data_IF_226836916670
#
_entry.id   IF_226836916670
#
_cell.length_a   1.000
_cell.length_b   1.000
_cell.length_c   1.000
_cell.angle_alpha   90.00
_cell.angle_beta   90.00
_cell.angle_gamma   90.00
#
_symmetry.space_group_name_H-M   'P 1'
#
loop_
_entity.id
_entity.type
_entity.pdbx_description
1 polymer ?
#
# COMPACT_ATOMS: atom_id res chain seq x y z
N UNK A 1 -0.03 46.28 -51.20
CA UNK A 1 0.53 46.99 -49.91
C UNK A 1 0.34 46.51 -48.65
N UNK A 2 1.34 45.89 -48.38
CA UNK A 2 0.74 45.11 -47.31
C UNK A 2 1.74 45.93 -46.14
N UNK A 3 0.83 46.37 -44.71
CA UNK A 3 1.31 46.54 -43.74
C UNK A 3 0.93 45.81 -42.40
N UNK A 4 2.43 45.13 -41.72
CA UNK A 4 2.37 44.03 -41.14
C UNK A 4 2.25 45.30 -39.56
N UNK A 5 1.69 45.27 -38.71
CA UNK A 5 1.20 45.25 -37.28
C UNK A 5 2.61 44.41 -36.95
N UNK A 6 3.56 45.36 -35.87
CA UNK A 6 4.82 44.40 -35.22
C UNK A 6 4.12 44.55 -34.39
N UNK A 7 3.87 43.94 -33.06
CA UNK A 7 3.07 43.81 -31.76
C UNK A 7 4.11 43.20 -30.87
N UNK A 8 4.70 44.72 -30.28
CA UNK A 8 5.90 43.96 -28.96
C UNK A 8 4.92 43.46 -27.80
N UNK A 9 5.72 42.39 -27.81
CA UNK A 9 5.88 41.75 -26.28
C UNK A 9 6.71 42.69 -25.45
N UNK A 10 5.68 43.47 -24.39
CA UNK A 10 6.49 44.03 -23.07
C UNK A 10 7.09 43.22 -21.84
N UNK A 11 8.05 42.55 -21.99
CA UNK A 11 8.85 41.83 -21.13
C UNK A 11 9.15 43.07 -19.78
N UNK A 12 7.92 42.94 -18.87
CA UNK A 12 7.73 43.09 -17.69
C UNK A 12 8.69 43.11 -16.68
N UNK A 13 10.18 43.29 -16.46
CA UNK A 13 11.25 42.65 -15.59
C UNK A 13 10.91 43.02 -13.67
N UNK A 14 10.99 41.87 -13.09
CA UNK A 14 11.31 42.03 -11.73
C UNK A 14 12.04 42.92 -11.33
N UNK A 15 11.48 44.08 -10.19
CA UNK A 15 12.25 45.17 -9.65
C UNK A 15 12.98 44.01 -7.96
N UNK A 16 14.23 44.58 -7.98
CA UNK A 16 15.43 44.07 -6.68
C UNK A 16 14.55 43.97 -5.39
N UNK A 17 13.98 44.85 -5.30
CA UNK A 17 13.22 44.87 -4.01
C UNK A 17 12.08 44.07 -3.59
N UNK A 18 11.21 43.37 -4.86
CA UNK A 18 9.95 42.85 -4.77
C UNK A 18 10.55 41.82 -4.79
N UNK A 19 11.91 41.04 -5.52
CA UNK A 19 12.30 39.69 -5.27
C UNK A 19 13.13 39.50 -3.84
N UNK A 20 14.07 40.39 -3.31
CA UNK A 20 14.34 40.99 -1.89
C UNK A 20 13.43 40.26 -0.63
N UNK A 21 12.06 40.99 -0.73
CA UNK A 21 10.73 40.84 -0.08
C UNK A 21 10.35 39.97 -0.15
N UNK A 22 10.03 39.14 -1.20
CA UNK A 22 9.55 37.65 -1.33
C UNK A 22 10.29 36.76 -0.64
N UNK A 23 11.70 36.67 -1.13
CA UNK A 23 12.60 35.63 -0.28
C UNK A 23 12.52 36.47 1.37
N UNK A 24 12.07 37.14 1.53
CA UNK A 24 12.29 37.28 3.02
C UNK A 24 11.04 37.04 3.74
N UNK A 25 9.98 37.19 2.80
CA UNK A 25 8.45 36.14 3.73
C UNK A 25 8.73 34.95 3.77
N UNK A 26 9.23 34.21 2.27
CA UNK A 26 9.17 32.79 2.43
C UNK A 26 10.49 32.29 3.38
N UNK A 27 11.66 33.16 3.71
CA UNK A 27 12.34 32.75 4.94
C UNK A 27 11.01 32.17 6.46
N UNK A 28 10.59 33.28 6.59
CA UNK A 28 9.83 33.56 7.80
C UNK A 28 8.89 32.46 7.78
N UNK A 29 8.38 32.32 6.92
CA UNK A 29 7.41 30.93 6.34
C UNK A 29 7.59 29.58 6.62
N UNK A 30 8.98 29.37 5.88
CA UNK A 30 9.23 28.27 5.83
C UNK A 30 9.80 28.07 7.51
N UNK A 31 10.31 28.68 8.19
CA UNK A 31 10.71 28.35 9.67
C UNK A 31 9.71 28.04 10.68
N UNK A 32 8.94 29.13 10.34
CA UNK A 32 7.66 28.27 11.18
C UNK A 32 6.61 26.98 10.26
N UNK A 33 6.26 26.77 9.71
CA UNK A 33 5.70 25.79 9.01
C UNK A 33 6.58 24.60 9.12
N UNK A 34 7.96 24.47 8.92
CA UNK A 34 8.60 22.96 9.58
C UNK A 34 8.40 22.88 11.48
N UNK A 35 7.84 23.82 12.07
CA UNK A 35 8.31 23.92 13.36
C UNK A 35 6.82 23.16 13.74
N UNK A 36 5.56 23.63 13.01
CA UNK A 36 4.27 23.48 13.23
C UNK A 36 3.84 21.94 12.64
N UNK A 37 4.45 22.14 11.47
CA UNK A 37 3.84 20.87 10.98
C UNK A 37 5.11 19.89 11.14
N UNK A 38 5.44 18.44 11.53
CA UNK A 38 6.42 17.05 10.91
C UNK A 38 5.76 16.70 10.07
N UNK A 39 6.54 17.53 9.13
CA UNK A 39 6.43 16.48 7.21
C UNK A 39 6.26 15.33 7.16
N UNK A 40 7.49 14.79 8.16
CA UNK A 40 7.41 13.08 8.04
C UNK A 40 6.42 12.71 8.63
N UNK A 41 5.93 13.32 9.71
CA UNK A 41 4.69 12.84 10.36
C UNK A 41 3.37 12.69 8.93
N UNK A 42 3.16 13.42 8.36
CA UNK A 42 2.31 13.74 7.09
C UNK A 42 2.58 12.74 5.68
N UNK A 43 3.90 12.47 5.96
CA UNK A 43 4.29 11.36 4.71
C UNK A 43 3.44 9.83 5.66
N UNK A 44 3.81 9.85 6.51
CA UNK A 44 3.42 8.27 7.41
C UNK A 44 1.84 8.28 7.29
N UNK A 45 1.20 9.37 7.81
CA UNK A 45 -0.66 8.98 7.19
C UNK A 45 -0.84 9.28 6.23
N UNK A 46 0.16 9.60 4.93
CA UNK A 46 -0.69 9.32 3.33
C UNK A 46 -0.31 8.12 3.24
N UNK A 47 1.06 7.37 3.69
CA UNK A 47 1.12 5.94 3.72
C UNK A 47 -0.02 5.09 4.41
N UNK A 48 -0.76 5.60 5.77
CA UNK A 48 -1.65 5.02 6.35
C UNK A 48 -2.61 4.79 5.34
N UNK A 49 -3.37 6.27 4.79
CA UNK A 49 -4.59 6.65 4.23
C UNK A 49 -4.36 5.36 3.02
N UNK A 50 -3.30 5.29 2.24
CA UNK A 50 -2.71 4.09 1.15
C UNK A 50 -3.44 2.83 1.66
N UNK A 51 -2.84 2.76 2.56
CA UNK A 51 -3.07 1.39 3.55
C UNK A 51 -4.51 0.80 3.64
N UNK A 52 -4.87 2.08 4.47
CA UNK A 52 -6.53 1.83 4.61
C UNK A 52 -7.41 1.98 3.42
N UNK A 53 -7.06 2.83 1.89
CA UNK A 53 -8.15 2.30 0.68
C UNK A 53 -6.97 1.05 0.02
N UNK A 54 -6.31 0.64 0.39
CA UNK A 54 -5.77 -1.15 -0.38
C UNK A 54 -6.68 -2.22 0.71
N UNK A 55 -6.94 -2.07 1.47
CA UNK A 55 -7.85 -3.23 2.84
C UNK A 55 -9.17 -2.82 2.19
N UNK A 56 -9.79 -1.36 2.04
CA UNK A 56 -10.88 -1.34 1.88
C UNK A 56 -11.23 -1.80 0.62
N UNK A 57 -10.20 -1.55 -0.37
CA UNK A 57 -10.49 -2.58 -1.95
C UNK A 57 -10.04 -3.95 -1.54
N UNK A 58 -8.84 -4.52 -0.92
CA UNK A 58 -9.17 -5.73 -0.84
C UNK A 58 -10.51 -6.56 -0.47
N UNK A 59 -10.80 -6.25 0.94
CA UNK A 59 -12.09 -6.62 1.56
C UNK A 59 -13.39 -6.89 0.11
N UNK A 60 -13.41 -5.57 -0.27
CA UNK A 60 -14.37 -5.59 -1.30
C UNK A 60 -14.84 -6.85 -2.22
N UNK A 61 -13.59 -6.95 -2.69
CA UNK A 61 -12.62 -8.03 -3.80
C UNK A 61 -13.51 -9.35 -3.37
N UNK A 62 -12.70 -9.41 -1.77
CA UNK A 62 -12.93 -11.12 -1.00
C UNK A 62 -14.19 -11.07 -1.39
N UNK A 63 -15.17 -10.00 -0.42
CA UNK A 63 -16.29 -10.13 -0.48
C UNK A 63 -17.44 -10.54 -1.40
N UNK A 64 -17.01 -9.83 -2.78
CA UNK A 64 -17.39 -9.94 -4.08
C UNK A 64 -17.44 -11.69 -4.39
N UNK A 65 -16.40 -12.06 -4.53
CA UNK A 65 -15.36 -13.28 -4.65
C UNK A 65 -16.16 -14.32 -4.14
N UNK A 66 -16.43 -14.14 -2.35
CA UNK A 66 -16.72 -15.03 -1.75
C UNK A 66 -18.37 -14.78 -1.59
N UNK A 67 -19.37 -14.26 -2.58
CA UNK A 67 -20.93 -14.26 -3.10
C UNK A 67 -20.93 -14.92 -4.24
N UNK A 68 -19.84 -15.43 -5.06
CA UNK A 68 -20.23 -16.08 -6.18
C UNK A 68 -19.37 -17.72 -6.03
N UNK A 69 -18.54 -17.83 -4.93
CA UNK A 69 -17.92 -19.33 -4.78
C UNK A 69 -18.41 -19.46 -3.24
N UNK A 70 -18.61 -20.49 -2.93
CA UNK A 70 -19.13 -21.09 -1.51
C UNK A 70 -17.86 -21.68 -1.20
N UNK A 71 -16.99 -22.31 -1.82
CA UNK A 71 -16.02 -23.00 -1.92
C UNK A 71 -14.95 -22.58 -0.29
N UNK A 72 -14.81 -22.75 0.57
CA UNK A 72 -13.64 -21.79 0.94
C UNK A 72 -12.15 -22.14 0.76
N UNK A 73 -11.58 -23.54 0.06
CA UNK A 73 -10.67 -23.97 -0.39
C UNK A 73 -10.17 -23.28 -1.37
N UNK A 74 -10.72 -22.52 -2.71
CA UNK A 74 -10.23 -21.74 -3.53
C UNK A 74 -9.82 -20.43 -3.27
N UNK A 75 -10.16 -19.95 -1.73
CA UNK A 75 -9.15 -19.12 -1.30
C UNK A 75 -7.76 -19.02 -0.15
N UNK A 76 -7.52 -20.54 -0.34
CA UNK A 76 -6.00 -21.17 -0.15
C UNK A 76 -6.43 -21.97 1.17
N UNK A 77 -4.83 -21.99 1.51
CA UNK A 77 -4.59 -23.09 2.25
C UNK A 77 -5.10 -22.79 3.67
N UNK A 78 -5.53 -23.51 4.54
CA UNK A 78 -5.20 -23.56 6.31
C UNK A 78 -4.10 -23.27 6.55
N UNK A 79 -3.63 -22.85 7.96
CA UNK A 79 -2.56 -22.63 8.76
C UNK A 79 -1.52 -22.63 8.11
N UNK A 80 -2.19 -21.24 6.96
CA UNK A 80 -0.67 -20.91 6.11
C UNK A 80 -1.02 -18.79 6.10
N UNK A 81 0.23 -18.74 6.37
CA UNK A 81 -0.03 -16.81 6.55
C UNK A 81 0.48 -16.38 4.75
N UNK A 82 0.07 -16.21 3.60
CA UNK A 82 -0.15 -15.39 2.74
C UNK A 82 0.88 -14.14 3.02
N UNK A 83 1.85 -13.50 2.49
CA UNK A 83 2.66 -12.68 3.00
C UNK A 83 2.94 -11.41 1.50
N UNK A 84 3.05 -10.42 1.41
CA UNK A 84 2.91 -9.59 0.44
C UNK A 84 4.41 -8.98 0.22
N UNK A 85 5.69 -9.78 0.54
CA UNK A 85 6.57 -9.55 0.46
C UNK A 85 7.54 -10.59 -0.62
N UNK A 86 7.81 -9.92 -1.58
CA UNK A 86 8.34 -11.14 -2.56
C UNK A 86 9.81 -11.94 -2.05
N UNK A 87 9.22 -13.07 -2.31
CA UNK A 87 10.71 -14.00 -2.14
C UNK A 87 10.56 -15.67 -3.41
N UNK A 88 11.70 -15.92 -3.65
CA UNK A 88 11.83 -16.67 -4.60
C UNK A 88 11.65 -18.37 -3.66
N UNK A 89 12.15 -18.40 -2.64
CA UNK A 89 11.30 -18.84 -1.54
C UNK A 89 10.13 -19.15 -1.50
N UNK A 90 9.15 -20.20 -1.62
CA UNK A 90 7.56 -20.07 -1.85
C UNK A 90 7.55 -19.99 -0.20
N UNK A 91 8.36 -20.49 1.06
CA UNK A 91 8.16 -20.35 2.37
C UNK A 91 8.72 -19.13 3.07
N UNK A 92 9.02 -17.89 2.53
CA UNK A 92 9.64 -16.99 2.51
C UNK A 92 10.84 -17.06 3.37
N UNK A 93 11.43 -17.80 3.00
CA UNK A 93 12.58 -18.59 4.00
C UNK A 93 13.95 -16.98 4.02
N UNK A 94 13.94 -16.45 2.48
CA UNK A 94 15.02 -15.48 2.60
C UNK A 94 15.05 -14.18 3.62
N UNK A 95 13.83 -14.13 3.91
CA UNK A 95 13.11 -13.20 5.09
C UNK A 95 13.18 -13.83 6.43
N UNK A 96 13.76 -15.04 6.74
CA UNK A 96 13.38 -15.44 7.96
C UNK A 96 12.44 -15.46 8.84
N UNK A 97 11.27 -15.63 8.15
CA UNK A 97 9.88 -15.95 7.97
C UNK A 97 9.43 -17.36 8.24
N UNK A 98 10.10 -18.19 9.42
CA UNK A 98 9.59 -19.35 9.50
C UNK A 98 8.43 -19.67 10.30
N UNK A 99 8.33 -20.97 10.34
CA UNK A 99 7.16 -21.61 11.41
C UNK A 99 6.67 -21.59 12.46
N UNK A 100 5.37 -21.21 12.45
CA UNK A 100 5.45 -21.12 14.24
C UNK A 100 3.86 -21.98 15.00
N UNK A 101 3.74 -22.13 15.98
CA UNK A 101 2.29 -22.65 16.30
C UNK A 101 2.12 -22.19 17.66
N UNK A 102 0.69 -22.03 16.99
CA UNK A 102 -0.46 -21.26 17.93
C UNK A 102 -0.72 -22.05 18.95
N UNK A 103 -1.69 -21.51 20.13
CA UNK A 103 -2.11 -21.60 21.48
C UNK A 103 -3.11 -22.86 21.45
N UNK A 104 -3.26 -23.08 20.13
CA UNK A 104 -4.28 -24.67 20.00
C UNK A 104 -3.17 -25.46 19.54
N UNK A 105 -2.13 -25.42 19.29
CA UNK A 105 -1.01 -26.60 18.48
C UNK A 105 -0.92 -26.71 17.56
N UNK A 106 -1.49 -25.83 16.34
CA UNK A 106 -1.50 -26.02 15.40
C UNK A 106 -0.35 -24.92 14.41
N UNK A 107 0.42 -25.93 13.40
CA UNK A 107 1.55 -25.12 12.71
C UNK A 107 0.94 -24.12 11.60
N UNK A 108 1.35 -23.12 11.86
CA UNK A 108 1.33 -22.08 10.83
C UNK A 108 2.65 -22.01 10.32
N UNK A 109 2.64 -21.96 8.58
CA UNK A 109 3.51 -21.67 7.74
C UNK A 109 3.42 -20.26 7.15
N UNK A 110 4.19 -19.18 6.51
CA UNK A 110 4.29 -18.11 6.15
C UNK A 110 4.74 -18.78 4.62
N UNK A 111 3.89 -17.97 3.59
CA UNK A 111 3.85 -18.12 2.34
C UNK A 111 4.00 -16.97 1.47
N UNK A 112 5.17 -16.96 0.03
CA UNK A 112 5.54 -15.89 -0.12
C UNK A 112 5.53 -15.91 -1.89
N UNK A 113 5.19 -15.09 -2.27
CA UNK A 113 4.87 -15.28 -3.97
C UNK A 113 6.43 -14.63 -4.85
N UNK A 114 6.84 -15.08 -5.70
CA UNK A 114 7.84 -14.60 -6.38
C UNK A 114 7.82 -13.29 -7.07
N UNK A 115 8.57 -12.23 -7.16
CA UNK A 115 8.78 -10.85 -7.63
C UNK A 115 7.87 -10.46 -8.59
N UNK A 116 7.93 -11.51 -9.99
CA UNK A 116 7.20 -11.54 -10.89
C UNK A 116 5.54 -12.19 -10.96
N UNK A 117 4.73 -12.46 -9.45
CA UNK A 117 3.78 -12.95 -9.87
C UNK A 117 3.05 -12.28 -8.46
N UNK A 118 3.80 -11.49 -7.32
CA UNK A 118 3.51 -11.12 -6.31
C UNK A 118 2.23 -10.17 -6.43
N UNK A 119 1.73 -8.98 -7.11
CA UNK A 119 0.50 -8.30 -7.63
C UNK A 119 -0.37 -9.23 -8.56
N UNK A 120 -0.21 -10.01 -8.72
CA UNK A 120 -0.96 -10.75 -9.74
C UNK A 120 -2.41 -11.16 -9.28
N UNK A 121 -3.39 -10.94 -9.63
CA UNK A 121 -5.10 -11.24 -9.16
C UNK A 121 -5.40 -12.34 -9.47
N UNK A 122 -4.66 -12.72 -10.42
CA UNK A 122 -5.23 -14.68 -11.16
C UNK A 122 -4.90 -15.83 -10.02
N UNK A 123 -4.92 -15.73 -8.46
CA UNK A 123 -4.61 -16.91 -7.72
C UNK A 123 -3.15 -16.91 -7.54
N UNK A 124 -2.00 -16.37 -8.53
CA UNK A 124 -0.69 -16.52 -8.26
C UNK A 124 0.34 -16.12 -7.59
N UNK A 125 -0.54 -14.54 -7.44
CA UNK A 125 -0.07 -13.95 -6.49
C UNK A 125 0.06 -13.92 -4.94
N UNK A 126 0.50 -12.78 -4.11
CA UNK A 126 0.82 -12.93 -2.66
C UNK A 126 -0.60 -13.28 -1.63
N UNK A 127 -2.07 -13.28 -2.47
CA UNK A 127 -3.08 -13.61 -2.21
C UNK A 127 -3.61 -14.72 -3.31
N UNK A 128 -4.40 -16.15 -2.73
CA UNK A 128 -4.28 -17.38 -3.37
C UNK A 128 -5.67 -17.45 -3.72
N UNK A 129 -6.29 -16.48 -3.98
CA UNK A 129 -7.37 -15.56 -4.78
C UNK A 129 -7.48 -15.86 -6.05
N UNK A 130 -8.49 -16.34 -7.15
CA UNK A 130 -8.48 -15.70 -8.12
C UNK A 130 -9.28 -14.69 -8.42
N UNK A 131 -9.28 -13.76 -8.64
CA UNK A 131 -10.01 -12.59 -8.94
C UNK A 131 -10.50 -12.29 -10.12
N UNK A 132 -9.73 -12.95 -11.22
CA UNK A 132 -10.14 -12.88 -12.95
C UNK A 132 -11.40 -13.71 -12.90
N UNK A 133 -11.70 -14.62 -12.34
CA UNK A 133 -12.86 -15.30 -12.99
C UNK A 133 -13.87 -14.84 -13.22
N UNK A 134 -14.87 -15.71 -14.23
CA UNK A 134 -16.18 -15.37 -15.00
C UNK A 134 -16.33 -14.06 -15.89
N UNK A 135 -14.66 -13.77 -16.29
CA UNK A 135 -14.48 -12.01 -17.61
C UNK A 135 -14.87 -11.20 -16.74
N UNK A 136 -14.80 -11.08 -15.39
CA UNK A 136 -14.74 -9.50 -14.62
C UNK A 136 -13.68 -10.28 -14.22
N UNK A 137 -12.58 -9.12 -13.93
CA UNK A 137 -11.65 -8.44 -12.93
C UNK A 137 -12.05 -7.60 -11.57
N UNK A 138 -12.02 -8.70 -10.60
CA UNK A 138 -12.72 -7.68 -9.59
C UNK A 138 -11.55 -6.87 -9.14
N UNK A 139 -10.31 -7.22 -9.08
CA UNK A 139 -9.26 -6.16 -8.85
C UNK A 139 -7.92 -6.35 -10.23
N UNK A 140 -7.29 -5.52 -10.62
CA UNK A 140 -6.67 -5.58 -11.52
C UNK A 140 -5.54 -5.65 -11.16
N UNK A 141 -4.79 -5.73 -9.65
CA UNK A 141 -3.45 -5.54 -9.33
C UNK A 141 -3.57 -6.04 -7.98
N UNK A 142 -3.35 -6.97 -7.39
CA UNK A 142 -2.89 -6.96 -5.65
C UNK A 142 -2.16 -5.64 -4.93
N UNK A 143 -2.72 -5.06 -4.35
CA UNK A 143 -1.72 -4.09 -3.99
C UNK A 143 -0.65 -4.57 -2.62
N UNK A 144 0.53 -3.54 -2.78
CA UNK A 144 1.36 -4.12 -1.97
C UNK A 144 1.44 -2.49 -0.99
N UNK A 145 1.96 -3.03 0.27
CA UNK A 145 2.44 -1.84 1.04
C UNK A 145 3.46 -0.85 1.06
N UNK A 146 3.15 0.60 0.51
CA UNK A 146 3.81 1.61 0.06
C UNK A 146 5.55 1.25 0.05
N UNK A 147 5.73 0.67 1.88
CA UNK A 147 7.14 0.72 1.80
C UNK A 147 7.46 -0.60 2.05
N UNK A 148 6.67 -1.84 1.80
CA UNK A 148 7.13 -3.41 1.59
C UNK A 148 7.79 -3.91 2.18
N UNK A 149 8.78 -3.65 3.24
CA UNK A 149 9.66 -4.50 4.13
C UNK A 149 9.29 -4.92 5.12
N UNK A 150 10.21 -6.06 5.38
CA UNK A 150 10.35 -6.75 6.74
C UNK A 150 10.61 -5.70 8.20
N UNK A 151 11.75 -4.93 7.87
CA UNK A 151 11.95 -4.11 8.82
C UNK A 151 10.97 -2.84 9.34
N UNK A 152 9.90 -3.02 10.53
CA UNK A 152 8.96 -2.12 10.86
C UNK A 152 7.72 -2.92 10.68
N UNK A 153 7.72 -4.26 10.04
CA UNK A 153 6.67 -5.40 9.54
C UNK A 153 5.36 -4.17 8.86
N UNK A 154 5.52 -3.55 8.14
CA UNK A 154 5.02 -2.69 6.79
C UNK A 154 5.14 -3.48 5.58
N UNK A 155 4.29 -4.77 5.18
CA UNK A 155 3.36 -5.43 4.73
C UNK A 155 2.39 -6.04 5.11
N UNK A 156 2.00 -6.32 3.43
CA UNK A 156 -0.04 -7.21 4.12
C UNK A 156 0.04 -8.20 4.34
N UNK A 157 -0.42 -9.52 5.10
CA UNK A 157 -0.85 -10.79 5.58
C UNK A 157 -2.37 -10.83 5.24
N UNK A 158 -2.67 -12.18 5.25
CA UNK A 158 -3.34 -12.76 4.30
C UNK A 158 -3.58 -14.03 5.21
N UNK A 159 -4.19 -14.41 5.67
CA UNK A 159 -5.01 -15.82 6.35
C UNK A 159 -6.29 -16.01 6.37
N UNK A 160 -6.95 -17.29 6.19
CA UNK A 160 -8.22 -18.00 5.99
C UNK A 160 -8.58 -19.10 7.52
N UNK A 161 -9.38 -19.64 7.81
CA UNK A 161 -10.08 -20.39 8.82
C UNK A 161 -10.66 -21.41 7.75
N UNK A 162 -11.20 -22.41 8.68
CA UNK A 162 -11.86 -23.63 7.58
C UNK A 162 -13.49 -23.03 7.02
N UNK A 163 -13.77 -22.36 8.01
CA UNK A 163 -14.93 -22.15 7.35
C UNK A 163 -15.35 -20.80 6.08
N UNK A 164 -14.26 -20.51 5.85
CA UNK A 164 -13.44 -19.29 4.71
C UNK A 164 -14.05 -17.83 5.69
N UNK A 165 -13.94 -17.61 6.97
CA UNK A 165 -13.68 -16.39 7.61
C UNK A 165 -11.95 -16.14 7.25
N UNK A 166 -11.82 -14.87 6.96
CA UNK A 166 -10.54 -14.23 6.42
C UNK A 166 -9.97 -13.08 7.10
N UNK A 167 -8.47 -12.69 7.43
CA UNK A 167 -8.35 -11.99 7.86
C UNK A 167 -7.46 -11.25 7.30
N UNK A 168 -7.23 -9.63 7.26
CA UNK A 168 -5.64 -9.08 6.53
C UNK A 168 -5.56 -8.24 7.86
N UNK A 169 -4.19 -8.29 7.86
CA UNK A 169 -3.46 -7.26 8.87
C UNK A 169 -2.42 -6.66 7.77
N UNK A 170 -1.98 -5.29 8.64
CA UNK A 170 -0.97 -4.59 8.33
C UNK A 170 -0.59 -3.50 9.67
N UNK A 171 0.66 -2.97 9.44
CA UNK A 171 1.03 -2.43 10.45
C UNK A 171 0.75 -0.92 10.01
N UNK A 172 0.10 0.04 10.84
CA UNK A 172 0.40 1.72 10.27
C UNK A 172 1.60 2.04 11.07
N UNK A 173 2.46 3.56 10.58
CA UNK A 173 3.33 4.28 10.69
C UNK A 173 3.20 4.94 11.73
N UNK A 174 2.04 5.83 11.33
CA UNK A 174 1.62 7.36 12.10
C UNK A 174 1.49 6.95 13.12
N UNK A 175 1.69 7.97 14.05
CA UNK A 175 1.67 7.96 15.59
C UNK A 175 -0.21 8.44 15.58
N UNK A 176 -1.17 8.99 14.58
CA UNK A 176 -2.29 8.92 14.46
C UNK A 176 -2.84 7.89 14.67
N UNK A 177 -2.29 6.55 14.39
CA UNK A 177 -3.27 5.77 13.80
C UNK A 177 -2.08 4.29 14.49
N UNK A 178 -1.33 4.76 15.03
CA UNK A 178 -0.55 3.34 15.79
C UNK A 178 -0.74 3.81 17.17
N UNK A 179 -2.36 4.04 17.60
CA UNK A 179 -2.12 3.99 18.79
C UNK A 179 -1.96 4.86 19.84
N UNK A 180 -2.39 5.92 20.28
CA UNK A 180 -1.54 7.32 21.33
C UNK A 180 -2.38 6.57 22.77
N UNK A 181 -2.06 6.00 23.44
CA UNK A 181 -2.24 5.55 24.87
C UNK A 181 -2.97 4.40 25.03
#
# INVERSE_FOLDING_TARGET
MIYKVKQWMRTRGFSLIELLVAVGVLAVIGVVTVITLNPAELFKESRDTSRFSSLATLRKAITLFQANNSDPSAMGDQHVVYVSLPDEDPNCGSWGLGSFVDENGNTWQHQCAPSADLTRANGSGWIPINFESEGKSLLPALPIDPVNQLDGSYFYTYARDEAGHYEINTRTESVKYSGGN
#
